data_IF_272657899683
#
_entry.id   IF_272657899683
#
_cell.length_a   1.000
_cell.length_b   1.000
_cell.length_c   1.000
_cell.angle_alpha   90.00
_cell.angle_beta   90.00
_cell.angle_gamma   90.00
#
_symmetry.space_group_name_H-M   'P 1'
#
loop_
_entity.id
_entity.type
_entity.pdbx_description
1 polymer ?
#
# COMPACT_ATOMS: atom_id res chain seq x y z
N UNK A 1 -34.45 -19.82 65.84
CA UNK A 1 -33.71 -18.93 66.51
C UNK A 1 -33.54 -17.95 66.23
N UNK A 2 -34.19 -16.55 66.26
CA UNK A 2 -33.42 -15.19 65.95
C UNK A 2 -32.78 -14.44 66.86
N UNK A 3 -32.02 -14.05 66.15
CA UNK A 3 -30.97 -12.88 66.55
C UNK A 3 -30.55 -11.84 65.23
N UNK A 4 -30.89 -11.16 65.19
CA UNK A 4 -30.70 -9.50 65.79
C UNK A 4 -29.79 -8.21 65.01
N UNK A 5 -30.18 -7.17 64.55
CA UNK A 5 -29.82 -6.64 63.95
C UNK A 5 -28.83 -5.95 63.99
N UNK A 6 -28.14 -5.00 63.11
CA UNK A 6 -27.19 -3.39 63.48
C UNK A 6 -27.13 -2.81 62.59
N UNK A 7 -27.68 -2.00 61.74
CA UNK A 7 -27.08 -0.68 61.81
C UNK A 7 -26.52 0.19 62.00
N UNK A 8 -26.04 1.22 60.55
CA UNK A 8 -25.00 2.38 60.58
C UNK A 8 -23.86 2.58 60.72
N UNK A 9 -23.15 3.14 59.88
CA UNK A 9 -22.80 4.30 59.38
C UNK A 9 -22.17 4.98 58.35
N UNK A 10 -22.23 5.91 58.34
CA UNK A 10 -21.65 6.86 57.24
C UNK A 10 -20.17 7.44 57.43
N UNK A 11 -19.22 6.63 56.55
CA UNK A 11 -18.15 7.51 56.43
C UNK A 11 -17.80 8.13 55.02
N UNK A 12 -17.59 9.57 54.73
CA UNK A 12 -16.91 10.10 53.51
C UNK A 12 -15.28 10.05 53.94
N UNK A 13 -14.54 9.67 52.72
CA UNK A 13 -13.04 9.87 53.03
C UNK A 13 -12.85 9.82 51.79
N UNK A 14 -11.81 10.75 51.61
CA UNK A 14 -11.29 11.54 50.38
C UNK A 14 -10.49 10.72 49.26
N UNK A 15 -10.53 11.38 47.99
CA UNK A 15 -9.49 10.89 46.68
C UNK A 15 -8.30 10.08 47.21
N UNK A 16 -7.72 8.87 46.42
CA UNK A 16 -6.66 8.91 45.83
C UNK A 16 -6.88 8.38 44.44
N UNK A 17 -5.82 8.91 43.51
CA UNK A 17 -5.76 9.00 42.06
C UNK A 17 -5.72 7.79 41.78
N UNK A 18 -6.14 7.98 40.02
CA UNK A 18 -5.22 6.86 39.27
C UNK A 18 -5.89 5.74 38.25
N UNK A 19 -6.38 6.07 37.43
CA UNK A 19 -6.87 4.83 36.18
C UNK A 19 -6.50 5.77 34.94
N UNK A 20 -4.73 5.74 35.05
CA UNK A 20 -4.57 5.76 33.56
C UNK A 20 -5.26 5.11 32.67
N UNK A 21 -5.22 5.19 31.30
CA UNK A 21 -5.51 5.07 29.91
C UNK A 21 -6.88 5.87 28.77
N UNK A 22 -6.24 7.18 28.87
CA UNK A 22 -6.58 7.31 27.34
C UNK A 22 -5.56 7.91 26.54
N UNK A 23 -4.34 7.25 26.21
CA UNK A 23 -3.81 7.54 25.06
C UNK A 23 -4.72 7.38 23.92
N UNK A 24 -5.23 8.56 23.08
CA UNK A 24 -5.95 8.71 21.91
C UNK A 24 -4.81 8.43 20.95
N UNK A 25 -4.51 7.15 21.23
CA UNK A 25 -3.45 6.56 19.65
C UNK A 25 -4.96 6.52 18.98
N UNK A 26 -4.63 7.38 18.02
CA UNK A 26 -6.06 7.44 16.86
C UNK A 26 -5.20 6.65 16.41
N UNK A 27 -5.92 4.83 16.44
CA UNK A 27 -5.96 3.78 15.48
C UNK A 27 -6.92 4.41 14.29
N UNK A 28 -6.55 4.67 13.34
CA UNK A 28 -6.97 5.23 12.27
C UNK A 28 -7.76 3.74 11.40
N UNK A 29 -8.51 3.22 12.12
CA UNK A 29 -9.06 2.49 11.71
C UNK A 29 -10.35 2.54 10.46
N UNK A 30 -10.29 3.18 9.51
CA UNK A 30 -11.28 3.08 8.29
C UNK A 30 -12.20 3.92 8.47
N UNK A 31 -12.45 5.34 7.77
CA UNK A 31 -13.16 5.47 6.96
C UNK A 31 -12.48 6.88 6.06
N UNK A 32 -12.49 7.00 4.93
CA UNK A 32 -12.75 8.30 4.31
C UNK A 32 -11.63 9.26 3.69
N UNK A 33 -10.66 8.31 2.79
CA UNK A 33 -10.03 9.28 1.66
C UNK A 33 -10.61 8.10 0.46
N UNK A 34 -11.40 8.43 -0.24
CA UNK A 34 -11.32 7.15 -1.18
C UNK A 34 -10.58 7.72 -2.18
N UNK A 35 -9.14 7.24 -2.38
CA UNK A 35 -8.31 7.44 -3.13
C UNK A 35 -7.48 6.69 -3.29
N UNK A 36 -7.19 5.81 -4.64
CA UNK A 36 -6.42 4.56 -4.46
C UNK A 36 -5.61 4.37 -3.52
N UNK A 37 -5.57 3.38 -2.93
CA UNK A 37 -4.47 2.60 -1.95
C UNK A 37 -3.19 2.24 -2.73
N UNK A 38 -1.92 2.25 -2.21
CA UNK A 38 -0.45 1.83 -2.93
C UNK A 38 -0.69 0.62 -3.28
N UNK A 39 -1.56 -0.79 -2.84
CA UNK A 39 -1.81 -1.60 -2.84
C UNK A 39 -2.55 -1.78 -4.79
N UNK A 40 -3.67 -0.92 -4.32
CA UNK A 40 -4.73 -0.80 -5.44
C UNK A 40 -4.10 -0.41 -7.01
N UNK A 41 -2.82 0.41 -6.60
CA UNK A 41 -2.47 1.08 -7.55
C UNK A 41 -0.99 0.34 -8.29
N UNK A 42 -1.17 -0.64 -7.27
CA UNK A 42 0.01 -1.69 -7.61
C UNK A 42 -0.41 -3.13 -8.34
N UNK A 43 -1.63 -2.98 -8.00
CA UNK A 43 -2.85 -4.12 -8.51
C UNK A 43 -3.48 -4.27 -10.22
N UNK A 44 -3.85 -2.61 -9.80
CA UNK A 44 -3.90 -2.02 -11.08
C UNK A 44 -2.74 -2.31 -12.08
N UNK A 45 -1.79 -1.87 -12.29
CA UNK A 45 -0.44 -1.99 -13.11
C UNK A 45 -0.29 -3.57 -13.01
N UNK A 46 0.01 -4.09 -12.21
CA UNK A 46 -0.06 -5.62 -12.60
C UNK A 46 -0.76 -6.50 -13.11
N UNK A 47 -2.43 -6.21 -13.10
CA UNK A 47 -3.38 -6.60 -14.17
C UNK A 47 -2.88 -6.37 -15.17
N UNK A 48 -2.98 -4.73 -15.33
CA UNK A 48 -2.88 -3.98 -16.91
C UNK A 48 -1.83 -4.75 -17.81
N UNK A 49 -0.51 -5.29 -16.66
CA UNK A 49 0.53 -5.87 -17.61
C UNK A 49 0.32 -7.15 -17.89
N UNK A 50 -0.42 -8.21 -17.08
CA UNK A 50 -1.13 -9.27 -17.49
C UNK A 50 -2.13 -9.38 -18.76
N UNK A 51 -2.54 -8.14 -18.99
CA UNK A 51 -3.76 -8.41 -20.01
C UNK A 51 -3.27 -7.27 -21.34
N UNK A 52 -1.88 -7.03 -21.12
CA UNK A 52 -0.75 -6.31 -22.12
C UNK A 52 -2.11 -5.11 -22.51
N UNK A 53 -2.37 -4.42 -21.48
CA UNK A 53 -3.11 -3.17 -21.35
C UNK A 53 -1.96 -1.92 -20.71
N UNK A 54 -1.20 -1.71 -21.78
CA UNK A 54 0.13 -0.65 -21.96
C UNK A 54 -0.27 0.77 -21.48
N UNK A 55 -1.72 1.23 -22.18
CA UNK A 55 -1.59 2.22 -21.70
C UNK A 55 -2.70 2.64 -20.11
N UNK A 56 -3.18 2.07 -20.14
CA UNK A 56 -3.29 1.73 -17.99
C UNK A 56 -2.37 1.28 -17.48
N UNK A 57 -1.12 0.67 -18.03
CA UNK A 57 -0.02 0.25 -17.07
C UNK A 57 0.92 1.47 -17.10
N UNK A 58 0.79 2.48 -18.14
CA UNK A 58 1.32 4.00 -18.11
C UNK A 58 1.15 4.88 -17.20
N UNK A 59 -0.64 4.63 -16.88
CA UNK A 59 -0.92 5.74 -16.07
C UNK A 59 -0.85 5.75 -14.88
N UNK A 60 -0.34 4.56 -14.14
CA UNK A 60 0.22 4.06 -13.13
C UNK A 60 1.79 4.53 -12.49
N UNK A 61 2.16 4.63 -13.58
CA UNK A 61 3.69 5.04 -13.32
C UNK A 61 3.84 6.61 -13.22
N UNK A 62 4.82 6.90 -12.26
CA UNK A 62 5.21 8.40 -11.72
C UNK A 62 6.04 8.71 -13.39
N UNK A 63 5.78 10.41 -13.52
CA UNK A 63 6.20 11.61 -14.21
C UNK A 63 8.29 10.96 -14.23
N UNK A 64 8.56 11.30 -13.11
CA UNK A 64 10.07 11.28 -12.50
C UNK A 64 10.71 9.25 -13.00
N UNK A 65 9.85 8.58 -13.05
CA UNK A 65 10.44 6.74 -13.43
C UNK A 65 9.77 7.14 -15.16
N UNK A 66 8.86 7.67 -15.93
CA UNK A 66 9.14 7.55 -16.93
C UNK A 66 10.14 8.61 -17.23
N UNK A 67 10.45 9.61 -17.08
CA UNK A 67 11.41 10.51 -17.35
C UNK A 67 12.64 9.75 -17.80
N UNK A 68 12.84 9.13 -16.12
CA UNK A 68 14.21 8.67 -16.27
C UNK A 68 14.89 7.47 -16.79
N UNK A 69 13.78 6.66 -17.55
CA UNK A 69 13.89 5.36 -17.80
C UNK A 69 13.31 5.78 -19.72
N UNK A 70 12.63 6.44 -19.92
CA UNK A 70 12.26 6.37 -21.25
C UNK A 70 12.34 7.85 -22.15
N UNK A 71 13.57 8.02 -22.10
CA UNK A 71 14.00 9.30 -22.71
C UNK A 71 13.43 10.49 -22.47
N UNK A 72 13.23 10.66 -21.03
CA UNK A 72 12.32 11.98 -20.99
C UNK A 72 11.08 12.42 -21.71
N UNK A 73 10.27 11.55 -22.50
CA UNK A 73 9.58 11.52 -22.96
C UNK A 73 8.26 10.31 -22.90
N UNK A 74 7.03 11.17 -22.06
CA UNK A 74 5.84 10.37 -21.92
C UNK A 74 5.20 10.04 -22.78
N UNK A 75 5.07 10.35 -24.16
CA UNK A 75 4.46 9.52 -24.91
C UNK A 75 5.05 8.47 -25.75
N UNK A 76 6.27 7.76 -25.12
CA UNK A 76 7.06 6.84 -25.56
C UNK A 76 6.44 6.13 -24.31
N UNK A 77 5.88 6.03 -23.58
CA UNK A 77 5.90 5.15 -22.04
C UNK A 77 5.29 3.64 -22.87
N UNK A 78 4.16 3.84 -23.59
CA UNK A 78 3.47 2.85 -24.10
C UNK A 78 4.19 1.35 -24.94
N UNK A 79 5.35 2.24 -26.11
CA UNK A 79 6.41 1.99 -27.14
C UNK A 79 7.09 1.54 -26.10
N UNK A 80 7.95 1.59 -25.06
CA UNK A 80 8.82 1.07 -24.21
C UNK A 80 8.11 0.10 -23.73
N UNK A 81 6.97 -0.16 -22.95
CA UNK A 81 6.50 -1.25 -21.79
C UNK A 81 6.07 -2.08 -23.19
N UNK A 82 5.51 -2.28 -24.33
CA UNK A 82 5.53 -3.05 -25.32
C UNK A 82 6.80 -3.94 -25.41
N UNK A 83 7.72 -2.86 -26.15
CA UNK A 83 9.10 -3.73 -26.46
C UNK A 83 9.68 -4.44 -25.33
N UNK A 84 9.74 -3.91 -23.71
CA UNK A 84 10.62 -4.41 -23.25
C UNK A 84 9.61 -5.49 -22.80
N UNK A 85 8.71 -5.80 -22.72
CA UNK A 85 7.40 -7.33 -22.32
C UNK A 85 6.46 -7.71 -22.78
N UNK A 86 6.04 -7.36 -24.10
CA UNK A 86 5.55 -7.88 -25.39
C UNK A 86 5.98 -9.49 -25.66
N UNK A 87 7.10 -9.92 -25.06
CA UNK A 87 6.83 -11.43 -25.53
C UNK A 87 7.38 -11.91 -24.05
N UNK A 88 7.17 -11.19 -22.68
CA UNK A 88 7.70 -11.54 -21.70
C UNK A 88 6.47 -12.32 -20.96
N UNK A 89 6.63 -13.56 -19.93
CA UNK A 89 5.38 -13.93 -19.30
C UNK A 89 5.79 -13.72 -17.92
N UNK A 90 6.67 -12.42 -17.44
CA UNK A 90 7.23 -11.89 -16.18
C UNK A 90 5.86 -11.78 -15.15
N UNK A 91 4.72 -10.85 -15.96
CA UNK A 91 3.53 -10.81 -15.11
C UNK A 91 2.56 -11.89 -15.04
N UNK A 92 2.83 -13.03 -15.39
CA UNK A 92 1.74 -13.85 -15.67
C UNK A 92 1.80 -14.55 -13.87
N UNK A 93 0.84 -15.17 -13.83
CA UNK A 93 0.54 -15.57 -12.23
C UNK A 93 1.06 -14.87 -11.21
N UNK A 94 1.64 -13.87 -11.48
CA UNK A 94 2.10 -12.60 -9.90
C UNK A 94 0.61 -11.97 -9.33
N UNK A 95 0.67 -11.77 -8.10
CA UNK A 95 -0.36 -11.58 -7.15
C UNK A 95 0.07 -10.10 -5.86
N UNK A 96 -0.99 -9.82 -5.65
CA UNK A 96 -0.80 -8.64 -4.88
C UNK A 96 -1.20 -8.65 -3.67
N UNK A 97 -0.88 -8.90 -2.37
CA UNK A 97 -1.21 -9.79 -1.00
C UNK A 97 -1.51 -8.12 -0.44
N UNK A 98 -2.60 -8.81 0.43
CA UNK A 98 -3.50 -7.57 1.54
C UNK A 98 -2.48 -7.29 2.44
N UNK A 99 -2.18 -7.53 3.23
CA UNK A 99 -1.17 -7.00 4.51
C UNK A 99 0.30 -6.57 4.21
N UNK A 100 1.06 -6.96 3.05
CA UNK A 100 2.45 -6.90 3.00
C UNK A 100 2.64 -5.59 2.05
N UNK A 101 2.32 -4.06 2.99
CA UNK A 101 2.79 -2.80 2.84
C UNK A 101 3.86 -2.20 3.87
N UNK A 102 5.00 -1.57 3.19
CA UNK A 102 5.48 -0.79 4.28
C UNK A 102 5.80 0.62 3.99
N UNK A 103 5.35 1.92 4.68
CA UNK A 103 5.78 3.20 4.94
C UNK A 103 7.21 3.69 4.72
N UNK A 104 7.67 3.95 4.07
CA UNK A 104 9.24 4.67 4.01
C UNK A 104 9.27 5.79 3.54
N UNK A 105 11.02 6.70 4.01
CA UNK A 105 10.23 7.94 3.84
C UNK A 105 10.43 8.00 2.37
N UNK A 106 11.30 7.30 1.31
CA UNK A 106 10.59 7.22 -0.13
C UNK A 106 9.90 6.89 -0.80
N UNK A 107 8.48 6.58 -0.32
CA UNK A 107 7.18 5.56 -0.54
C UNK A 107 6.96 4.64 0.16
N UNK A 108 5.66 4.47 -0.10
CA UNK A 108 5.30 2.68 0.18
C UNK A 108 5.58 1.80 -0.17
N UNK A 109 6.55 0.54 0.09
CA UNK A 109 6.92 -0.77 -0.23
C UNK A 109 5.51 -1.29 -0.70
N UNK A 110 5.38 -2.27 -1.28
CA UNK A 110 4.45 -3.26 -1.94
C UNK A 110 5.19 -4.33 -2.33
N UNK A 111 4.57 -5.20 -1.19
CA UNK A 111 5.42 -6.47 -1.85
C UNK A 111 4.49 -7.30 -2.76
N UNK A 112 4.83 -8.31 -4.21
CA UNK A 112 3.86 -8.98 -4.93
C UNK A 112 4.63 -10.43 -4.58
N UNK A 113 3.93 -10.77 -5.10
CA UNK A 113 4.10 -12.52 -5.33
C UNK A 113 4.84 -13.02 -6.50
N UNK A 114 5.62 -13.83 -6.48
CA UNK A 114 5.89 -14.31 -8.24
C UNK A 114 5.16 -15.50 -8.23
N UNK A 115 5.09 -15.58 -9.32
CA UNK A 115 4.56 -17.28 -9.73
C UNK A 115 5.59 -18.44 -9.41
N UNK A 116 7.21 -18.23 -9.73
CA UNK A 116 7.68 -18.88 -9.03
C UNK A 116 7.78 -19.45 -7.56
N UNK A 117 7.03 -18.41 -6.75
CA UNK A 117 7.10 -18.13 -5.41
C UNK A 117 8.34 -17.46 -4.79
N UNK A 118 8.87 -16.77 -5.29
CA UNK A 118 9.62 -15.52 -4.66
C UNK A 118 8.88 -14.15 -4.40
N UNK A 119 9.09 -13.21 -4.22
CA UNK A 119 8.72 -12.12 -3.86
C UNK A 119 9.47 -10.82 -4.72
N UNK A 120 9.01 -9.69 -5.09
CA UNK A 120 9.25 -8.75 -5.70
C UNK A 120 8.52 -7.74 -4.97
N UNK A 121 9.19 -6.16 -5.74
CA UNK A 121 7.96 -5.20 -4.72
C UNK A 121 7.91 -3.84 -5.41
N UNK A 122 7.02 -3.54 -4.97
CA UNK A 122 6.94 -1.97 -6.39
C UNK A 122 7.09 -0.87 -5.02
N UNK A 123 7.45 0.55 -5.67
CA UNK A 123 7.48 1.51 -4.64
C UNK A 123 6.37 2.17 -5.35
N UNK A 124 5.60 2.79 -4.39
CA UNK A 124 4.31 3.71 -4.61
C UNK A 124 4.50 5.24 -3.90
N UNK A 125 4.78 5.85 -4.42
CA UNK A 125 4.94 7.53 -4.20
C UNK A 125 3.62 8.32 -4.52
N UNK A 126 3.82 9.86 -3.70
CA UNK A 126 2.53 10.59 -3.65
C UNK A 126 3.08 11.30 -4.77
N UNK A 127 2.50 11.70 -5.41
CA UNK A 127 2.89 12.86 -6.83
C UNK A 127 1.20 13.79 -7.64
N UNK A 128 1.61 14.86 -6.33
CA UNK A 128 0.36 15.67 -6.53
C UNK A 128 -0.82 15.32 -5.89
N UNK A 129 -0.71 14.43 -5.07
CA UNK A 129 -2.07 13.87 -4.46
C UNK A 129 -2.66 12.67 -4.88
N UNK A 130 -1.71 12.22 -6.32
CA UNK A 130 -2.08 10.85 -6.90
C UNK A 130 -1.23 9.89 -6.29
N UNK A 131 -1.43 8.63 -6.03
CA UNK A 131 -0.51 7.58 -6.04
C UNK A 131 -0.06 6.70 -7.56
N UNK A 132 1.64 7.12 -7.49
CA UNK A 132 2.12 6.79 -8.71
C UNK A 132 3.05 5.77 -8.56
N UNK A 133 3.34 4.61 -9.78
CA UNK A 133 4.72 3.69 -9.11
C UNK A 133 6.02 4.35 -9.50
N UNK A 134 7.09 4.55 -8.62
CA UNK A 134 8.30 4.71 -8.54
C UNK A 134 9.11 3.60 -9.37
N UNK A 135 8.87 2.41 -8.89
CA UNK A 135 9.39 1.47 -9.08
C UNK A 135 8.47 0.11 -9.45
N UNK A 136 7.75 -0.25 -10.35
CA UNK A 136 7.28 -1.00 -10.60
C UNK A 136 7.69 -3.15 -10.27
N UNK A 137 7.00 -3.98 -9.84
CA UNK A 137 7.10 -5.42 -10.09
C UNK A 137 7.94 -5.92 -11.45
N UNK A 138 9.18 -6.93 -11.46
CA UNK A 138 9.39 -7.34 -12.58
C UNK A 138 10.32 -6.47 -13.27
N UNK A 139 10.54 -5.08 -12.92
CA UNK A 139 11.57 -4.47 -13.77
C UNK A 139 13.00 -4.74 -14.02
N UNK A 140 13.56 -5.43 -13.15
CA UNK A 140 15.23 -6.08 -13.34
C UNK A 140 14.76 -7.16 -14.41
N UNK A 141 13.75 -7.43 -14.76
CA UNK A 141 13.30 -8.42 -16.00
C UNK A 141 13.43 -8.06 -17.44
N UNK A 142 12.75 -6.43 -17.88
CA UNK A 142 12.61 -5.58 -18.42
C UNK A 142 13.87 -6.17 -19.51
N UNK A 143 13.79 -6.35 -20.96
CA UNK A 143 14.28 -6.42 -21.71
C UNK A 143 14.72 -4.84 -22.50
N UNK A 144 15.98 -4.26 -21.79
CA UNK A 144 16.45 -3.55 -21.72
C UNK A 144 17.08 -2.95 -22.88
#
# INVERSE_FOLDING_TARGET
MTITARRTSNVLTRAVAVVTLATSTVVMSGCGLTGPSPRAVTQEFVSAMQNQDWETACQTLSHDFIHRNMNGDSRYCVHYLKQWHAGSNTFEGMSVPSQDTETRSDGTKVTVDLANGSTDHARVVDEGGELKLARYPGQDKAAR
#
